data_IF_728165078442
#
_entry.id   IF_728165078442
#
_cell.length_a   1.000
_cell.length_b   1.000
_cell.length_c   1.000
_cell.angle_alpha   90.00
_cell.angle_beta   90.00
_cell.angle_gamma   90.00
#
_symmetry.space_group_name_H-M   'P 1'
#
loop_
_entity.id
_entity.type
_entity.pdbx_description
1 polymer ?
#
# COMPACT_ATOMS: atom_id res chain seq x y z
N UNK A 1 -14.12 -21.72 3.42
CA UNK A 1 -13.10 -21.50 4.62
C UNK A 1 -13.63 -19.64 5.19
N UNK A 2 -14.01 -19.87 5.93
CA UNK A 2 -14.21 -18.85 6.95
C UNK A 2 -12.72 -18.38 7.21
N UNK A 3 -12.54 -17.17 6.53
CA UNK A 3 -11.30 -16.25 6.61
C UNK A 3 -11.35 -16.16 8.58
N UNK A 4 -9.98 -16.73 8.78
CA UNK A 4 -9.77 -16.41 10.50
C UNK A 4 -9.15 -15.34 10.94
N UNK A 5 -10.12 -14.19 10.73
CA UNK A 5 -9.41 -13.06 11.40
C UNK A 5 -8.61 -13.24 12.12
N UNK A 6 -7.09 -12.73 11.95
CA UNK A 6 -6.16 -12.70 12.97
C UNK A 6 -6.53 -12.21 14.43
N UNK A 7 -6.20 -12.66 15.53
CA UNK A 7 -6.97 -12.31 16.49
C UNK A 7 -6.05 -10.39 16.98
N UNK A 8 -6.64 -9.60 16.29
CA UNK A 8 -6.12 -8.36 16.71
C UNK A 8 -5.89 -7.56 17.80
N UNK A 9 -6.74 -7.96 18.66
CA UNK A 9 -6.81 -6.97 20.00
C UNK A 9 -5.57 -7.07 20.93
N UNK A 10 -4.31 -7.77 20.21
CA UNK A 10 -2.84 -7.22 20.81
C UNK A 10 -2.12 -6.95 19.71
N UNK A 11 -2.44 -6.57 18.36
CA UNK A 11 -1.45 -5.91 17.52
C UNK A 11 -1.67 -4.55 17.42
N UNK A 12 -0.58 -3.77 18.15
CA UNK A 12 -0.51 -2.32 17.89
C UNK A 12 0.00 -1.50 16.78
N UNK A 13 -0.56 -1.35 15.79
CA UNK A 13 -0.01 -1.58 14.38
C UNK A 13 -0.52 -1.69 13.42
N UNK A 14 -0.46 -2.09 12.51
CA UNK A 14 -1.13 -2.68 10.87
C UNK A 14 -0.88 -3.64 10.38
N UNK A 15 -1.71 -3.95 9.86
CA UNK A 15 -1.98 -6.02 9.54
C UNK A 15 -1.94 -5.98 8.01
N UNK A 16 -1.23 -5.73 6.94
CA UNK A 16 -1.43 -6.05 5.32
C UNK A 16 -2.17 -7.37 5.25
N UNK A 17 -2.98 -7.10 4.57
CA UNK A 17 -3.38 -8.46 3.75
C UNK A 17 -2.16 -8.77 2.08
N UNK A 18 -1.56 -9.46 1.89
CA UNK A 18 -0.60 -9.98 1.17
C UNK A 18 -0.97 -11.00 0.47
N UNK A 19 -0.62 -11.20 -0.97
CA UNK A 19 -1.07 -12.32 -1.81
C UNK A 19 0.67 -13.01 -1.66
N UNK A 20 0.77 -14.26 -2.24
CA UNK A 20 2.17 -14.82 -2.82
C UNK A 20 2.23 -14.43 -3.90
N UNK A 21 3.56 -14.34 -4.43
CA UNK A 21 4.17 -13.47 -5.22
C UNK A 21 4.01 -14.35 -6.94
N UNK A 22 4.17 -15.63 -6.19
CA UNK A 22 3.95 -17.23 -6.90
C UNK A 22 2.66 -17.30 -7.79
N UNK A 23 1.83 -16.62 -7.30
CA UNK A 23 0.10 -16.06 -7.52
C UNK A 23 -0.31 -15.25 -8.67
N UNK A 24 0.93 -14.29 -9.34
CA UNK A 24 1.14 -13.74 -10.14
C UNK A 24 0.63 -13.99 -11.35
N UNK A 25 -0.64 -13.58 -11.78
CA UNK A 25 -1.24 -13.71 -13.72
C UNK A 25 -0.38 -12.91 -14.43
N UNK A 26 0.01 -11.53 -14.24
CA UNK A 26 0.41 -10.29 -14.89
C UNK A 26 1.78 -10.11 -14.08
N UNK A 27 2.30 -9.20 -15.38
CA UNK A 27 3.33 -8.34 -15.18
C UNK A 27 3.99 -8.01 -13.57
N UNK A 28 4.65 -8.15 -13.14
CA UNK A 28 5.40 -7.57 -12.05
C UNK A 28 5.33 -5.72 -11.73
N UNK A 29 5.13 -5.33 -12.84
CA UNK A 29 6.01 -4.30 -12.85
C UNK A 29 4.21 -2.97 -12.79
N UNK A 30 3.43 -3.21 -11.87
CA UNK A 30 2.71 -2.79 -11.69
C UNK A 30 2.09 -2.65 -10.08
N UNK A 31 2.91 -3.69 -9.21
CA UNK A 31 2.16 -4.48 -8.33
C UNK A 31 3.82 -3.46 -6.92
N UNK A 32 2.93 -3.35 -5.70
CA UNK A 32 3.52 -3.55 -4.45
C UNK A 32 3.58 -4.32 -4.22
N UNK A 33 5.12 -4.62 -3.54
CA UNK A 33 6.14 -5.48 -3.06
C UNK A 33 5.90 -5.26 -1.29
N UNK A 34 5.93 -6.67 -0.75
CA UNK A 34 6.38 -6.53 0.75
C UNK A 34 7.54 -7.37 0.66
N UNK A 35 8.45 -7.26 1.66
CA UNK A 35 9.53 -8.10 2.12
C UNK A 35 9.29 -7.92 3.86
N UNK A 36 9.60 -9.58 4.31
CA UNK A 36 9.03 -9.97 5.38
C UNK A 36 10.21 -10.26 6.21
N UNK A 37 10.42 -10.58 7.26
CA UNK A 37 11.17 -11.51 8.36
C UNK A 37 10.64 -12.54 8.82
N UNK A 38 11.19 -13.79 9.59
CA UNK A 38 10.38 -14.71 10.05
C UNK A 38 9.35 -14.51 10.86
N UNK A 39 9.05 -13.62 11.54
CA UNK A 39 8.06 -13.25 12.37
C UNK A 39 7.05 -13.09 11.37
N UNK A 40 6.84 -12.88 10.47
CA UNK A 40 6.21 -11.66 9.12
C UNK A 40 5.90 -10.07 9.28
N UNK A 41 6.88 -9.40 10.42
CA UNK A 41 6.60 -8.37 10.43
C UNK A 41 7.44 -7.48 9.02
N UNK A 42 7.01 -6.44 8.57
CA UNK A 42 7.01 -6.23 7.09
C UNK A 42 8.55 -4.89 7.39
N UNK A 43 9.60 -5.25 6.63
CA UNK A 43 10.71 -5.04 6.43
C UNK A 43 10.45 -3.78 5.92
N UNK A 44 10.16 -4.05 4.68
CA UNK A 44 10.18 -3.13 3.14
C UNK A 44 8.83 -3.01 2.58
N UNK A 45 8.17 -1.88 1.81
CA UNK A 45 7.03 -2.24 1.22
C UNK A 45 7.82 -1.16 -0.10
N UNK A 46 8.12 -1.89 -1.79
CA UNK A 46 8.59 -1.19 -2.84
C UNK A 46 7.17 -0.99 -3.64
N UNK A 47 7.16 -0.13 -4.90
CA UNK A 47 6.53 -0.22 -5.92
C UNK A 47 7.31 -0.34 -7.40
N UNK A 48 7.10 -1.35 -7.85
CA UNK A 48 7.35 -2.16 -9.12
C UNK A 48 8.80 -2.65 -9.04
N UNK A 49 9.11 -3.49 -7.93
CA UNK A 49 10.25 -4.07 -7.74
C UNK A 49 10.69 -5.41 -8.86
N UNK A 50 11.89 -5.10 -9.43
CA UNK A 50 11.85 -6.03 -10.46
C UNK A 50 12.45 -7.63 -9.49
N UNK A 51 12.08 -8.69 -9.57
CA UNK A 51 12.39 -10.16 -9.21
C UNK A 51 12.51 -10.78 -10.00
N UNK A 52 13.67 -11.59 -9.64
CA UNK A 52 14.02 -12.73 -10.30
C UNK A 52 12.53 -13.90 -9.70
N UNK A 53 12.46 -14.61 -11.19
CA UNK A 53 11.42 -15.86 -10.45
C UNK A 53 12.10 -16.90 -9.63
N UNK A 54 13.09 -16.79 -9.00
CA UNK A 54 13.51 -17.59 -7.81
C UNK A 54 13.46 -16.57 -6.08
N UNK A 55 13.20 -15.77 -6.56
CA UNK A 55 12.97 -14.66 -5.11
C UNK A 55 11.43 -14.71 -4.91
N UNK A 56 10.53 -14.86 -6.17
CA UNK A 56 9.29 -14.93 -6.08
C UNK A 56 8.18 -15.74 -4.66
N UNK A 57 9.36 -16.43 -4.69
CA UNK A 57 8.39 -17.47 -2.83
C UNK A 57 8.73 -16.82 -1.89
N UNK A 58 9.21 -15.93 -1.81
CA UNK A 58 9.71 -15.31 -0.66
C UNK A 58 9.31 -13.87 -0.47
N UNK A 59 8.60 -13.32 -1.71
CA UNK A 59 8.05 -12.06 -1.86
C UNK A 59 6.89 -12.18 -1.86
N UNK A 60 6.01 -10.79 -1.02
CA UNK A 60 4.63 -10.40 -0.89
C UNK A 60 3.88 -9.33 -1.78
N UNK A 61 2.96 -9.77 -2.27
CA UNK A 61 2.05 -8.78 -2.93
C UNK A 61 0.93 -8.10 -2.55
N UNK A 62 0.86 -6.67 -2.16
CA UNK A 62 -0.08 -6.06 -1.44
C UNK A 62 -1.83 -6.03 -2.26
N UNK A 63 -2.41 -6.70 -1.22
CA UNK A 63 -3.46 -6.99 -1.90
C UNK A 63 -4.91 -5.92 -2.28
N UNK A 64 -4.06 -5.06 -1.24
CA UNK A 64 -4.90 -3.59 -1.07
C UNK A 64 -5.76 -3.62 -0.03
N UNK A 65 -5.99 -4.45 0.81
CA UNK A 65 -6.71 -4.35 2.27
C UNK A 65 -5.23 -4.20 3.33
N UNK A 66 -6.12 -3.63 4.32
CA UNK A 66 -5.01 -3.10 5.26
C UNK A 66 -5.91 -2.77 6.38
N UNK A 67 -5.88 -3.62 7.85
CA UNK A 67 -6.20 -3.64 9.37
C UNK A 67 -5.89 -2.39 9.88
N UNK A 68 -5.70 -1.76 10.74
CA UNK A 68 -5.32 -0.48 11.39
C UNK A 68 -6.27 -1.11 13.08
N UNK A 69 -5.02 -1.29 14.02
CA UNK A 69 -5.65 -0.51 15.06
C UNK A 69 -5.99 -0.01 15.23
N UNK A 70 -6.78 0.58 16.33
CA UNK A 70 -7.63 1.85 16.99
C UNK A 70 -6.61 3.01 17.07
N UNK A 71 -5.43 2.70 17.89
CA UNK A 71 -4.27 3.73 18.63
C UNK A 71 -3.63 4.16 16.64
N UNK A 72 -3.54 3.28 16.09
CA UNK A 72 -2.74 3.83 14.94
C UNK A 72 -3.59 4.51 14.10
N UNK A 73 -5.03 3.81 13.82
CA UNK A 73 -6.09 4.64 13.11
C UNK A 73 -6.00 6.47 13.76
N UNK A 74 -6.23 6.09 14.83
CA UNK A 74 -6.55 7.93 15.53
C UNK A 74 -5.14 8.45 15.45
N UNK A 75 -3.91 8.01 15.36
CA UNK A 75 -2.55 8.72 14.82
C UNK A 75 -2.78 9.26 13.66
N UNK A 76 -3.19 8.16 12.65
CA UNK A 76 -3.11 8.78 11.43
C UNK A 76 -4.89 9.48 11.06
N UNK A 77 -5.65 9.68 11.59
CA UNK A 77 -6.37 10.93 11.58
C UNK A 77 -5.83 12.01 11.77
N UNK A 78 -5.23 12.00 13.58
CA UNK A 78 -4.62 12.78 13.67
C UNK A 78 -3.89 14.16 12.78
N UNK A 79 -3.25 13.30 12.13
CA UNK A 79 -2.43 14.41 10.67
C UNK A 79 -3.04 15.04 9.79
N UNK A 80 -4.64 14.76 9.50
CA UNK A 80 -4.98 15.90 8.87
C UNK A 80 -5.12 17.04 8.86
N UNK A 81 -4.72 17.38 10.01
CA UNK A 81 -4.96 18.90 10.91
C UNK A 81 -3.92 19.76 10.78
N UNK A 82 -2.67 19.16 9.94
CA UNK A 82 -0.78 19.45 10.06
C UNK A 82 -0.73 19.94 8.51
N UNK A 83 -0.26 20.74 8.79
CA UNK A 83 0.29 21.75 7.48
C UNK A 83 1.05 20.85 6.88
N UNK A 84 1.61 20.42 5.57
CA UNK A 84 0.56 20.43 4.77
C UNK A 84 -0.66 19.24 4.42
N UNK A 85 -0.41 18.53 5.38
CA UNK A 85 -0.85 17.22 5.31
C UNK A 85 -2.89 17.58 5.18
N UNK A 86 -3.35 18.72 6.18
CA UNK A 86 -4.33 19.19 6.00
C UNK A 86 -4.76 19.45 4.49
N UNK A 87 -4.02 19.80 3.67
CA UNK A 87 -4.43 19.81 2.15
C UNK A 87 -5.04 18.40 1.45
N UNK A 88 -4.21 17.22 2.37
CA UNK A 88 -5.29 16.24 1.58
C UNK A 88 -6.73 15.56 1.92
N UNK A 89 -7.34 16.74 2.39
CA UNK A 89 -8.71 16.71 3.15
C UNK A 89 -8.88 17.36 1.98
N UNK A 90 -11.10 17.67 2.06
CA UNK A 90 -12.16 18.24 1.63
C UNK A 90 -11.53 19.76 1.45
N UNK A 91 -10.96 20.41 2.54
CA UNK A 91 -10.37 21.76 2.90
C UNK A 91 -9.35 21.98 2.04
N UNK A 92 -8.58 21.39 1.36
CA UNK A 92 -7.88 21.89 0.25
C UNK A 92 -8.01 22.14 -0.97
N UNK A 93 -9.50 20.66 -1.08
CA UNK A 93 -10.43 21.12 -2.55
C UNK A 93 -11.00 22.81 -1.77
N UNK A 94 -11.55 23.29 -1.26
CA UNK A 94 -12.13 24.39 -1.40
C UNK A 94 -11.25 25.82 -1.55
N UNK A 95 -9.95 25.13 -1.24
CA UNK A 95 -9.39 26.85 -1.53
C UNK A 95 -8.39 26.83 -2.45
N UNK A 96 -8.80 26.13 -3.81
CA UNK A 96 -7.62 26.08 -4.92
C UNK A 96 -6.41 25.84 -4.54
N UNK A 97 -5.91 25.07 -3.81
CA UNK A 97 -4.39 24.95 -3.09
C UNK A 97 -3.91 23.54 -4.26
N UNK A 98 -2.82 23.45 -4.29
CA UNK A 98 -2.44 21.99 -5.14
C UNK A 98 -2.41 20.94 -4.24
N UNK A 99 -3.07 20.06 -3.97
CA UNK A 99 -3.28 18.71 -3.67
C UNK A 99 -2.00 18.38 -3.32
N UNK A 100 -1.96 17.92 -1.77
CA UNK A 100 -0.18 16.66 -1.45
C UNK A 100 -1.22 15.75 -1.39
N UNK A 101 -0.65 14.67 -2.18
CA UNK A 101 -1.29 13.24 -2.74
C UNK A 101 -0.18 12.54 -1.20
N UNK A 102 -0.57 11.72 -0.86
CA UNK A 102 -0.29 11.01 -0.20
C UNK A 102 -0.79 9.50 0.35
N UNK A 103 0.45 8.73 -0.26
CA UNK A 103 0.10 7.63 -0.36
C UNK A 103 0.26 6.53 0.76
N UNK A 104 -1.24 5.72 1.16
CA UNK A 104 -1.80 4.81 2.34
C UNK A 104 0.06 4.12 2.65
N UNK A 105 0.49 3.42 1.24
CA UNK A 105 1.19 2.25 1.31
C UNK A 105 2.85 2.63 1.47
N UNK A 106 2.95 3.85 0.80
CA UNK A 106 4.35 4.40 -0.21
C UNK A 106 4.76 5.92 1.32
N UNK A 107 3.68 6.19 1.80
CA UNK A 107 4.05 7.24 2.78
C UNK A 107 3.35 7.11 4.34
N UNK A 108 2.19 6.70 4.67
CA UNK A 108 1.47 6.42 5.86
C UNK A 108 2.43 5.20 6.08
N UNK A 109 2.39 3.93 5.49
CA UNK A 109 2.64 2.86 6.29
C UNK A 109 4.09 2.29 6.54
N UNK A 110 4.81 2.95 5.39
CA UNK A 110 6.09 2.74 5.50
C UNK A 110 6.85 3.35 6.69
N UNK A 111 6.55 3.58 7.62
CA UNK A 111 7.19 4.29 9.17
C UNK A 111 7.10 3.34 10.08
N UNK A 112 6.17 2.22 9.70
CA UNK A 112 5.89 0.85 10.64
C UNK A 112 6.75 -0.02 10.00
N UNK A 113 7.34 0.22 8.79
CA UNK A 113 8.33 -1.28 8.61
C UNK A 113 9.62 -1.22 9.02
N UNK A 114 10.24 -2.20 9.66
CA UNK A 114 11.65 -2.63 10.33
C UNK A 114 12.77 -1.95 9.41
N UNK A 115 13.05 -2.11 8.17
CA UNK A 115 14.63 -1.71 7.22
C UNK A 115 14.10 -0.72 7.05
N UNK A 116 13.48 0.66 7.11
CA UNK A 116 13.34 1.90 6.52
C UNK A 116 14.48 2.75 7.03
N UNK A 117 15.51 3.61 6.39
CA UNK A 117 16.07 4.54 6.51
C UNK A 117 14.95 6.09 6.86
N UNK A 118 15.33 6.87 7.87
CA UNK A 118 14.51 7.67 7.79
C UNK A 118 14.81 9.05 6.93
N UNK A 119 16.19 9.19 6.49
CA UNK A 119 16.33 10.10 5.41
C UNK A 119 16.10 9.91 4.24
N UNK A 120 16.18 8.56 3.71
CA UNK A 120 15.59 8.28 2.57
C UNK A 120 14.18 8.42 2.53
N UNK A 121 13.63 8.19 3.72
CA UNK A 121 11.95 8.47 3.75
C UNK A 121 11.45 9.67 3.70
N UNK A 122 12.20 10.60 4.45
CA UNK A 122 11.96 12.13 4.46
C UNK A 122 12.07 12.42 2.98
N UNK A 123 13.49 12.66 2.11
CA UNK A 123 13.86 12.74 0.87
C UNK A 123 12.36 12.21 -0.22
N UNK A 124 11.60 11.43 0.35
CA UNK A 124 10.50 10.76 -0.50
C UNK A 124 11.39 9.77 -1.68
N UNK A 125 12.85 9.39 -1.20
CA UNK A 125 12.87 8.51 -2.21
C UNK A 125 12.74 7.13 -1.98
N UNK A 126 12.14 6.71 -1.46
CA UNK A 126 11.27 5.41 -1.28
C UNK A 126 10.20 5.59 -1.67
N UNK A 127 9.58 6.48 -2.21
CA UNK A 127 8.03 5.96 -2.91
C UNK A 127 8.30 6.90 -3.92
N UNK A 128 9.46 7.25 -4.69
CA UNK A 128 9.44 7.54 -5.57
C UNK A 128 9.37 7.17 -6.79
N UNK A 129 8.91 5.46 -7.53
CA UNK A 129 8.69 5.11 -8.20
C UNK A 129 7.09 5.10 -8.06
N UNK A 130 6.55 5.36 -6.82
CA UNK A 130 4.97 5.40 -7.05
C UNK A 130 4.65 7.01 -7.52
N UNK A 131 5.35 7.89 -6.80
CA UNK A 131 5.54 9.20 -7.31
C UNK A 131 5.32 9.72 -8.82
N UNK A 132 6.37 9.02 -9.49
CA UNK A 132 6.48 9.24 -10.71
C UNK A 132 4.85 8.50 -11.52
N UNK A 133 4.56 7.35 -11.04
CA UNK A 133 3.62 7.02 -11.66
C UNK A 133 2.54 7.11 -11.31
N UNK A 134 2.01 7.96 -10.36
CA UNK A 134 0.88 8.53 -9.73
C UNK A 134 1.17 10.14 -10.14
N UNK A 135 1.85 10.60 -10.96
CA UNK A 135 2.40 11.64 -11.33
C UNK A 135 2.32 12.92 -10.60
N UNK A 136 2.61 12.34 -9.01
CA UNK A 136 2.89 13.51 -8.38
C UNK A 136 3.56 14.83 -8.72
N UNK A 137 2.94 16.44 -8.51
CA UNK A 137 4.19 17.46 -8.69
C UNK A 137 5.38 17.61 -7.98
N UNK A 138 6.21 18.32 -8.99
CA UNK A 138 7.45 18.55 -7.86
C UNK A 138 7.52 19.65 -7.42
N UNK A 139 6.99 20.71 -6.97
CA UNK A 139 6.58 21.71 -5.98
C UNK A 139 6.49 21.09 -4.42
N UNK A 140 5.20 19.43 -4.83
CA UNK A 140 5.10 19.15 -3.40
C UNK A 140 6.24 18.49 -2.90
N UNK A 141 7.88 18.35 -2.99
CA UNK A 141 8.81 17.58 -3.12
C UNK A 141 9.65 18.09 -1.67
N UNK A 142 9.36 19.47 -1.58
CA UNK A 142 9.65 20.31 -0.23
C UNK A 142 8.69 20.47 0.85
N UNK A 143 7.55 20.72 0.07
CA UNK A 143 6.51 19.67 1.64
C UNK A 143 5.96 18.82 2.18
N UNK A 144 6.26 17.75 0.71
CA UNK A 144 6.73 16.37 1.17
C UNK A 144 7.26 16.35 2.24
N UNK A 145 8.67 16.20 2.37
CA UNK A 145 9.21 16.32 3.30
C UNK A 145 9.11 16.54 4.88
N UNK A 146 8.15 17.86 5.06
CA UNK A 146 7.77 17.81 6.20
C UNK A 146 6.30 17.52 6.51
N UNK A 147 5.69 16.84 5.29
CA UNK A 147 4.08 16.08 5.83
C UNK A 147 4.70 14.81 5.66
N UNK A 148 6.24 14.02 5.55
CA UNK A 148 6.63 12.80 5.62
C UNK A 148 7.39 13.07 7.08
N UNK A 149 8.11 14.41 7.81
CA UNK A 149 8.06 14.51 9.17
C UNK A 149 7.27 14.04 10.01
N UNK A 150 5.92 14.72 9.80
CA UNK A 150 5.03 14.43 10.71
C UNK A 150 4.33 13.03 10.63
N UNK A 151 4.44 12.84 9.56
CA UNK A 151 4.42 11.30 9.33
C UNK A 151 4.86 10.20 10.67
N UNK A 152 6.10 10.30 10.34
CA UNK A 152 7.11 9.37 10.54
C UNK A 152 7.42 9.83 12.39
N UNK A 153 7.47 10.79 12.81
CA UNK A 153 7.46 11.32 14.15
C UNK A 153 5.59 10.69 15.20
N UNK A 154 4.70 10.81 14.28
CA UNK A 154 3.54 9.91 14.44
C UNK A 154 3.27 8.75 14.12
N UNK A 155 4.04 7.92 13.51
CA UNK A 155 3.65 6.22 13.12
C UNK A 155 4.75 5.78 13.41
N UNK A 156 6.39 5.63 13.82
CA UNK A 156 7.77 5.29 13.55
C UNK A 156 7.73 4.02 14.61
N UNK A 157 6.59 4.50 16.00
CA UNK A 157 6.35 3.25 16.85
C UNK A 157 5.72 2.44 17.21
N UNK A 158 5.27 2.42 16.00
CA UNK A 158 4.15 1.19 15.25
C UNK A 158 4.84 0.12 14.53
N UNK A 159 4.36 -1.20 14.23
CA UNK A 159 4.77 -2.07 13.39
C UNK A 159 3.81 -2.55 12.33
N UNK A 160 4.59 -3.07 11.37
CA UNK A 160 3.57 -3.36 10.34
C UNK A 160 3.78 -4.88 10.23
N UNK A 161 2.69 -5.49 10.00
CA UNK A 161 2.95 -7.53 10.30
C UNK A 161 1.89 -7.65 8.29
N UNK A 162 2.41 -8.54 8.05
CA UNK A 162 1.72 -9.55 6.71
C UNK A 162 0.85 -10.30 6.94
N UNK A 163 -0.22 -10.27 6.10
CA UNK A 163 -1.12 -11.78 6.43
C UNK A 163 -1.32 -11.94 4.81
N UNK A 164 -0.93 -13.64 4.78
CA UNK A 164 -0.78 -14.25 3.86
C UNK A 164 -2.27 -14.51 3.37
N UNK A 165 -3.37 -14.06 2.48
CA UNK A 165 -4.00 -14.63 1.95
C UNK A 165 -3.84 -16.26 1.11
N UNK A 166 -4.40 -17.50 1.53
CA UNK A 166 -3.85 -18.73 1.00
C UNK A 166 -4.60 -18.88 -0.12
N UNK A 167 -4.10 -19.09 -1.16
CA UNK A 167 -4.91 -19.87 -2.62
C UNK A 167 -5.32 -19.12 -3.52
N UNK A 168 -4.83 -17.74 -3.32
CA UNK A 168 -5.56 -16.63 -4.38
C UNK A 168 -4.50 -16.03 -5.84
N UNK A 169 -5.47 -15.99 -6.55
CA UNK A 169 -4.79 -15.31 -7.74
C UNK A 169 -5.17 -13.88 -7.62
N UNK A 170 -4.25 -13.07 -8.65
CA UNK A 170 -4.37 -11.45 -8.92
C UNK A 170 -4.23 -11.31 -10.07
N UNK A 171 -4.70 -10.55 -10.81
CA UNK A 171 -5.23 -10.32 -12.27
C UNK A 171 -5.55 -8.45 -11.35
N UNK A 172 -4.93 -7.32 -12.28
CA UNK A 172 -5.80 -6.20 -12.43
C UNK A 172 -6.71 -6.03 -12.94
N UNK A 173 -7.78 -5.41 -12.98
CA UNK A 173 -8.92 -4.71 -14.07
C UNK A 173 -8.26 -4.26 -15.53
N UNK A 174 -8.43 -4.71 -16.29
CA UNK A 174 -8.36 -4.06 -17.55
C UNK A 174 -9.10 -3.49 -17.98
N UNK A 175 -8.13 -1.69 -18.76
CA UNK A 175 -9.65 -0.65 -19.32
C UNK A 175 -11.08 -1.12 -20.13
N UNK A 176 -10.50 -2.48 -20.49
CA UNK A 176 -12.07 -2.94 -21.55
C UNK A 176 -12.76 -3.54 -20.26
N UNK A 177 -12.77 -3.36 -19.32
CA UNK A 177 -13.74 -3.67 -18.11
C UNK A 177 -13.79 -2.51 -17.38
N UNK A 178 -13.85 -1.20 -17.38
CA UNK A 178 -13.81 -0.22 -15.97
C UNK A 178 -14.72 0.52 -16.67
N UNK A 179 -16.12 -0.27 -16.32
CA UNK A 179 -16.83 1.00 -16.27
C UNK A 179 -16.60 2.55 -15.52
N UNK A 180 -16.57 3.63 -16.51
CA UNK A 180 -15.73 4.97 -16.16
C UNK A 180 -16.08 5.35 -14.59
N UNK A 181 -14.68 4.88 -14.19
CA UNK A 181 -14.21 5.99 -12.58
C UNK A 181 -12.90 6.36 -12.69
N UNK A 182 -13.01 7.94 -13.16
CA UNK A 182 -11.78 8.27 -12.99
C UNK A 182 -11.00 9.00 -12.03
N UNK A 183 -10.94 7.61 -11.25
CA UNK A 183 -10.54 7.62 -9.96
C UNK A 183 -9.24 6.21 -9.91
N UNK A 184 -7.95 6.45 -9.76
CA UNK A 184 -6.83 5.25 -9.63
C UNK A 184 -6.79 4.45 -8.59
N UNK A 185 -8.55 4.11 -8.53
CA UNK A 185 -8.16 2.80 -7.01
C UNK A 185 -8.29 1.50 -7.95
N UNK A 186 -6.97 0.74 -8.02
CA UNK A 186 -7.14 -0.29 -8.44
C UNK A 186 -7.55 -1.69 -7.39
N UNK A 187 -8.88 -2.13 -7.84
CA UNK A 187 -9.48 -3.11 -6.96
C UNK A 187 -8.65 -4.45 -7.41
N UNK A 188 -7.88 -5.01 -6.36
CA UNK A 188 -7.17 -6.83 -7.04
C UNK A 188 -8.36 -7.57 -6.53
N UNK A 189 -8.77 -8.66 -7.22
CA UNK A 189 -10.30 -9.12 -7.28
C UNK A 189 -9.79 -10.52 -6.83
N UNK A 190 -9.61 -10.93 -5.30
CA UNK A 190 -8.90 -12.44 -5.06
C UNK A 190 -10.27 -13.69 -5.07
N UNK A 191 -9.93 -14.28 -5.46
CA UNK A 191 -10.55 -15.12 -6.36
C UNK A 191 -10.36 -16.65 -5.05
N UNK A 192 -10.94 -17.40 -4.78
CA UNK A 192 -10.83 -18.47 -4.20
C UNK A 192 -10.76 -19.68 -5.18
N UNK A 193 -9.92 -20.81 -4.78
CA UNK A 193 -9.81 -21.85 -5.74
C UNK A 193 -11.18 -23.28 -5.45
N UNK A 194 -12.20 -22.88 -5.83
CA UNK A 194 -13.38 -23.85 -5.97
C UNK A 194 -13.07 -23.84 -7.63
N UNK A 195 -12.75 -25.11 -8.13
CA UNK A 195 -12.68 -25.64 -9.69
C UNK A 195 -14.04 -24.95 -10.29
N UNK A 196 -13.78 -24.21 -10.98
CA UNK A 196 -14.54 -24.19 -12.84
C UNK A 196 -13.56 -22.61 -13.24
N UNK A 197 -13.01 -22.75 -14.13
CA UNK A 197 -12.41 -21.97 -15.60
C UNK A 197 -13.55 -21.62 -16.14
N UNK A 198 -14.45 -20.81 -16.01
CA UNK A 198 -15.85 -21.05 -16.76
C UNK A 198 -15.15 -20.23 -17.90
N UNK A 199 -14.52 -20.06 -19.44
CA UNK A 199 -14.20 -19.54 -20.59
C UNK A 199 -15.13 -18.93 -20.96
N UNK A 200 -15.58 -17.85 -20.59
CA UNK A 200 -16.21 -16.93 -21.50
C UNK A 200 -15.67 -16.56 -22.95
N UNK A 201 -15.75 -17.37 -23.99
CA UNK A 201 -15.96 -17.13 -25.03
C UNK A 201 -16.67 -15.78 -25.51
N UNK A 202 -15.84 -14.56 -25.40
CA UNK A 202 -16.62 -13.83 -26.55
C UNK A 202 -16.77 -14.02 -27.66
N UNK A 203 -18.29 -14.16 -28.41
CA UNK A 203 -18.53 -14.22 -29.93
C UNK A 203 -18.47 -12.69 -30.33
#
# INVERSE_FOLDING_TARGET
PSIKVPKTSSLEGALICTLNANNLVENSNSHGFITIDELGKIKDINYRKQINKRDRENERIVSGTTFLSPSLAENIFSLYVLPPLDRCTYYGTDTDTEFVQVSLYFDLLLPLCSDIDKEKYLSGELSSNYAIRANYSTLIRQEGEVARQHIWNKLNNYSAFAFCIDESYSAYLSPDLSFSINFGVCFVRIYRKEGRFMHNKLR
#
